data_IF_647783256871
#
_entry.id   IF_647783256871
#
_cell.length_a   1.000
_cell.length_b   1.000
_cell.length_c   1.000
_cell.angle_alpha   90.00
_cell.angle_beta   90.00
_cell.angle_gamma   90.00
#
_symmetry.space_group_name_H-M   'P 1'
#
loop_
_entity.id
_entity.type
_entity.pdbx_description
1 polymer ?
#
# COMPACT_ATOMS: atom_id res chain seq x y z
N UNK A 1 -18.23 -9.77 -18.07
CA UNK A 1 -19.19 -10.78 -17.78
C UNK A 1 -20.38 -10.13 -17.20
N UNK A 2 -21.71 -10.01 -17.86
CA UNK A 2 -23.28 -9.36 -17.58
C UNK A 2 -23.98 -10.94 -17.36
N UNK A 3 -24.43 -10.87 -16.25
CA UNK A 3 -25.44 -11.53 -15.84
C UNK A 3 -27.06 -10.97 -15.92
N UNK A 4 -27.40 -11.72 -16.76
CA UNK A 4 -29.28 -10.91 -17.09
C UNK A 4 -30.13 -11.74 -15.92
N UNK A 5 -31.46 -10.68 -16.20
CA UNK A 5 -32.22 -11.12 -15.02
C UNK A 5 -32.80 -12.45 -15.13
N UNK A 6 -32.94 -13.22 -16.25
CA UNK A 6 -33.44 -14.51 -16.47
C UNK A 6 -32.11 -15.14 -16.21
N UNK A 7 -30.85 -15.22 -15.87
CA UNK A 7 -29.55 -15.45 -15.09
C UNK A 7 -28.34 -16.22 -16.02
N UNK A 8 -29.15 -15.64 -17.49
CA UNK A 8 -27.96 -15.86 -18.45
C UNK A 8 -26.76 -15.04 -18.92
N UNK A 9 -25.77 -15.87 -18.12
CA UNK A 9 -24.06 -15.21 -18.55
C UNK A 9 -23.58 -14.75 -19.90
N UNK A 10 -23.28 -13.66 -20.22
CA UNK A 10 -22.59 -13.10 -21.31
C UNK A 10 -21.07 -12.84 -21.00
N UNK A 11 -20.30 -13.82 -21.46
CA UNK A 11 -18.58 -13.14 -21.44
C UNK A 11 -17.97 -12.72 -22.50
N UNK A 12 -17.33 -11.39 -22.40
CA UNK A 12 -16.17 -10.72 -22.98
C UNK A 12 -15.29 -10.40 -22.64
N UNK A 13 -13.90 -10.35 -24.02
CA UNK A 13 -12.61 -10.23 -23.55
C UNK A 13 -12.58 -9.08 -24.04
N UNK A 14 -11.66 -8.24 -23.48
CA UNK A 14 -10.87 -7.43 -24.61
C UNK A 14 -9.69 -7.16 -24.12
N UNK A 15 -8.74 -6.18 -25.25
CA UNK A 15 -7.00 -5.96 -25.00
C UNK A 15 -6.88 -5.15 -23.65
N UNK A 16 -6.11 -5.55 -23.05
CA UNK A 16 -5.25 -4.84 -21.45
C UNK A 16 -5.05 -2.74 -22.14
N UNK A 17 -5.33 -2.16 -21.46
CA UNK A 17 -4.57 -0.89 -21.74
C UNK A 17 -3.82 -0.58 -20.49
N UNK A 18 -2.52 -0.46 -20.75
CA UNK A 18 -2.34 -1.02 -19.37
C UNK A 18 -1.47 0.56 -18.79
N UNK A 19 -1.68 1.35 -19.74
CA UNK A 19 -1.23 2.96 -19.28
C UNK A 19 -2.33 3.71 -18.59
N UNK A 20 -4.12 2.80 -19.04
CA UNK A 20 -5.18 2.97 -18.06
C UNK A 20 -6.15 2.09 -18.68
N UNK A 21 -6.04 1.21 -17.35
CA UNK A 21 -6.68 -0.08 -17.36
C UNK A 21 -8.20 0.25 -16.97
N UNK A 22 -8.43 1.44 -16.79
CA UNK A 22 -10.16 1.72 -16.85
C UNK A 22 -10.48 1.92 -18.30
N UNK A 23 -9.89 2.84 -19.15
CA UNK A 23 -10.44 2.78 -20.53
C UNK A 23 -10.62 1.02 -21.67
N UNK A 24 -9.86 -0.21 -20.75
CA UNK A 24 -10.09 -1.41 -21.13
C UNK A 24 -11.70 -2.06 -20.52
N UNK A 25 -11.76 -1.37 -19.19
CA UNK A 25 -13.19 -1.29 -18.46
C UNK A 25 -14.50 -0.95 -19.01
N UNK A 26 -14.09 0.09 -19.43
CA UNK A 26 -15.08 1.32 -20.15
C UNK A 26 -15.42 0.35 -21.36
N UNK A 27 -14.44 0.69 -22.16
CA UNK A 27 -14.69 -0.12 -23.56
C UNK A 27 -15.79 -1.49 -23.37
N UNK A 28 -14.87 -2.49 -22.69
CA UNK A 28 -15.47 -3.72 -22.61
C UNK A 28 -16.84 -3.60 -21.91
N UNK A 29 -17.57 -2.75 -21.19
CA UNK A 29 -18.65 -2.74 -20.60
C UNK A 29 -19.92 -2.25 -21.72
N UNK A 30 -18.66 -1.39 -22.43
CA UNK A 30 -20.33 -0.57 -23.53
C UNK A 30 -20.45 -1.39 -24.77
N UNK A 31 -19.47 -2.45 -25.40
CA UNK A 31 -19.37 -3.19 -26.13
C UNK A 31 -20.38 -4.69 -25.96
N UNK A 32 -19.83 -4.97 -24.39
CA UNK A 32 -20.57 -6.15 -23.80
C UNK A 32 -22.14 -5.78 -23.75
N UNK A 33 -22.56 -4.99 -23.20
CA UNK A 33 -24.21 -3.54 -23.56
C UNK A 33 -25.04 -4.02 -24.66
N UNK A 34 -23.91 -3.44 -25.83
CA UNK A 34 -24.39 -3.61 -27.42
C UNK A 34 -24.45 -5.18 -27.33
N UNK A 35 -23.96 -5.94 -26.81
CA UNK A 35 -24.03 -7.40 -27.82
C UNK A 35 -25.40 -8.18 -26.90
N UNK A 36 -25.53 -7.34 -26.01
CA UNK A 36 -27.10 -8.05 -25.30
C UNK A 36 -28.33 -7.54 -25.78
N UNK A 37 -27.83 -5.47 -26.53
CA UNK A 37 -28.99 -5.18 -26.67
C UNK A 37 -29.49 -4.50 -25.36
N UNK A 38 -28.62 -3.85 -24.29
CA UNK A 38 -29.01 -3.67 -23.10
C UNK A 38 -28.24 -1.79 -23.37
N UNK A 39 -28.72 -1.08 -22.04
CA UNK A 39 -28.23 0.36 -21.78
C UNK A 39 -27.71 0.01 -20.55
N UNK A 40 -26.95 1.55 -20.23
CA UNK A 40 -26.58 1.64 -18.69
C UNK A 40 -27.13 1.94 -18.25
N UNK A 41 -28.40 2.23 -18.49
CA UNK A 41 -29.87 2.54 -17.42
C UNK A 41 -30.57 1.34 -16.94
N UNK A 42 -29.87 0.07 -17.56
CA UNK A 42 -30.40 -1.25 -17.41
C UNK A 42 -29.64 -2.24 -16.55
N UNK A 43 -28.33 -1.77 -16.11
CA UNK A 43 -27.25 -1.70 -15.48
C UNK A 43 -27.65 -1.63 -13.81
N UNK A 44 -27.75 -2.44 -13.12
CA UNK A 44 -28.22 -2.47 -11.44
C UNK A 44 -26.86 -2.47 -10.49
N UNK A 45 -26.10 -2.91 -10.93
CA UNK A 45 -24.87 -3.35 -10.42
C UNK A 45 -23.52 -3.38 -10.93
N UNK A 46 -22.41 -3.01 -10.53
CA UNK A 46 -21.06 -3.06 -11.71
C UNK A 46 -20.19 -3.73 -10.08
N UNK A 47 -19.68 -4.92 -10.06
CA UNK A 47 -18.23 -5.42 -9.53
C UNK A 47 -17.00 -5.79 -10.41
N UNK A 48 -15.91 -4.90 -10.07
CA UNK A 48 -15.18 -4.95 -10.43
C UNK A 48 -13.49 -5.23 -9.37
N UNK A 49 -13.54 -6.16 -10.34
CA UNK A 49 -11.89 -6.58 -9.63
C UNK A 49 -10.52 -6.50 -10.02
N UNK A 50 -9.33 -6.23 -9.69
CA UNK A 50 -8.44 -5.74 -10.07
C UNK A 50 -7.50 -6.52 -9.22
N UNK A 51 -6.24 -7.01 -9.84
CA UNK A 51 -4.61 -7.35 -9.30
C UNK A 51 -3.95 -6.27 -9.77
N UNK A 52 -3.89 -5.04 -10.36
CA UNK A 52 -3.31 -3.94 -9.98
C UNK A 52 -1.77 -3.45 -8.61
N UNK A 53 -2.75 -3.51 -8.01
CA UNK A 53 -1.71 -3.46 -6.44
C UNK A 53 -1.22 -4.85 -6.54
N UNK A 54 -1.40 -5.85 -6.33
CA UNK A 54 -0.43 -7.27 -6.58
C UNK A 54 0.69 -7.12 -7.45
N UNK A 55 0.01 -6.71 -8.92
CA UNK A 55 1.04 -6.80 -10.01
C UNK A 55 2.58 -5.63 -9.74
N UNK A 56 1.93 -4.67 -8.92
CA UNK A 56 3.11 -3.66 -8.56
C UNK A 56 3.46 -4.15 -7.61
N UNK A 57 3.46 -4.37 -6.70
CA UNK A 57 4.34 -4.93 -5.44
C UNK A 57 5.16 -6.72 -6.15
N UNK A 58 4.75 -7.00 -6.99
CA UNK A 58 5.50 -7.99 -7.66
C UNK A 58 6.41 -7.54 -8.85
N UNK A 59 5.99 -6.87 -9.35
CA UNK A 59 6.90 -5.97 -10.43
C UNK A 59 7.79 -5.32 -9.71
N UNK A 60 7.92 -5.09 -8.53
CA UNK A 60 8.48 -3.25 -7.76
C UNK A 60 8.16 -2.10 -8.69
N UNK A 61 7.04 -1.81 -9.08
CA UNK A 61 7.19 -0.76 -9.96
C UNK A 61 5.73 -0.16 -9.61
N UNK A 62 6.45 0.38 -7.73
CA UNK A 62 5.29 1.46 -7.32
C UNK A 62 5.91 3.06 -7.15
N UNK A 63 4.80 3.85 -6.24
CA UNK A 63 5.92 5.21 -6.09
C UNK A 63 7.05 4.83 -4.94
N UNK A 64 8.19 5.72 -5.09
CA UNK A 64 9.33 5.63 -4.52
C UNK A 64 8.73 5.69 -2.83
N UNK A 65 8.82 4.35 -2.16
CA UNK A 65 7.99 4.56 -0.36
C UNK A 65 9.05 4.58 0.46
N UNK A 66 8.93 5.55 1.10
CA UNK A 66 9.58 5.25 2.63
C UNK A 66 8.84 4.84 3.95
N UNK A 67 9.51 4.34 4.81
CA UNK A 67 9.08 3.82 5.98
C UNK A 67 9.30 4.87 7.57
N UNK A 68 8.44 4.87 8.36
CA UNK A 68 8.15 5.78 9.67
C UNK A 68 7.89 4.86 10.59
N UNK A 69 9.05 4.31 11.44
CA UNK A 69 8.56 3.31 12.76
C UNK A 69 8.78 3.99 13.73
N UNK A 70 8.82 2.94 14.63
CA UNK A 70 9.33 3.02 16.63
C UNK A 70 10.86 3.20 16.25
N UNK A 71 11.17 4.17 17.17
CA UNK A 71 12.34 3.95 17.53
C UNK A 71 12.88 2.55 18.10
N UNK A 72 14.29 1.89 16.82
CA UNK A 72 15.31 0.51 17.41
C UNK A 72 14.09 -0.18 17.00
N UNK A 73 13.35 -0.18 15.85
CA UNK A 73 12.63 -1.11 15.20
C UNK A 73 12.62 -1.09 13.47
N UNK A 74 13.90 -0.54 12.91
CA UNK A 74 14.30 0.12 11.80
C UNK A 74 14.47 -1.33 10.85
N UNK A 75 15.44 -1.99 11.55
CA UNK A 75 15.92 -3.15 11.16
C UNK A 75 15.04 -4.34 11.48
N UNK A 76 13.65 -4.55 12.09
CA UNK A 76 13.03 -5.38 12.04
C UNK A 76 12.90 -6.17 10.39
N UNK A 77 12.66 -5.70 9.61
CA UNK A 77 12.58 -6.39 8.00
C UNK A 77 14.05 -6.69 7.36
N UNK A 78 15.24 -6.69 8.19
CA UNK A 78 16.35 -7.29 7.95
C UNK A 78 16.80 -8.37 8.66
N UNK A 79 15.73 -8.60 9.68
CA UNK A 79 15.88 -9.72 10.90
C UNK A 79 15.55 -10.74 10.56
N UNK A 80 16.63 -11.63 9.71
CA UNK A 80 15.94 -13.50 8.94
C UNK A 80 16.16 -14.31 10.11
N UNK A 81 17.01 -14.39 11.60
CA UNK A 81 16.66 -15.15 12.65
C UNK A 81 17.67 -16.46 11.97
N UNK A 82 18.62 -16.14 10.91
CA UNK A 82 19.08 -17.36 10.22
C UNK A 82 18.47 -18.50 10.01
N UNK A 83 17.04 -18.13 9.36
CA UNK A 83 15.91 -18.89 8.60
C UNK A 83 16.36 -18.61 7.08
N UNK A 84 16.84 -19.44 6.82
CA UNK A 84 16.97 -19.68 5.05
C UNK A 84 16.62 -20.75 5.07
N UNK A 85 15.14 -21.18 3.93
CA UNK A 85 14.32 -22.17 3.55
C UNK A 85 15.45 -23.56 2.69
N UNK A 86 16.55 -23.44 1.91
CA UNK A 86 17.09 -23.97 1.79
C UNK A 86 18.38 -24.33 3.31
N UNK A 87 18.71 -25.04 4.19
CA UNK A 87 19.70 -25.52 4.60
C UNK A 87 20.77 -25.46 4.05
N UNK A 88 22.05 -24.78 4.44
CA UNK A 88 23.11 -25.19 3.50
C UNK A 88 22.92 -24.60 1.53
N UNK A 89 21.91 -24.10 1.75
CA UNK A 89 22.25 -23.48 0.15
C UNK A 89 23.07 -21.71 0.19
N UNK A 90 24.45 -22.27 -0.68
CA UNK A 90 25.25 -20.12 -0.37
C UNK A 90 24.06 -19.76 -1.66
N UNK A 91 23.62 -20.13 -2.42
CA UNK A 91 22.73 -19.49 -3.96
C UNK A 91 22.19 -19.06 -3.11
N UNK A 92 20.86 -18.73 -2.15
CA UNK A 92 19.78 -18.34 -1.28
C UNK A 92 20.49 -16.82 -1.21
N UNK A 93 19.51 -16.22 -1.59
CA UNK A 93 19.18 -14.61 -1.72
C UNK A 93 18.37 -13.99 -1.25
N UNK A 94 18.12 -13.19 -0.20
CA UNK A 94 17.03 -12.63 1.13
C UNK A 94 16.65 -12.21 -0.02
N UNK A 95 14.66 -11.98 -0.15
CA UNK A 95 14.06 -11.22 -0.76
C UNK A 95 14.46 -9.49 -0.49
N UNK A 96 14.84 -8.84 -1.14
CA UNK A 96 14.72 -7.58 -1.02
C UNK A 96 13.33 -6.96 -0.32
N UNK A 97 14.02 -5.88 0.41
CA UNK A 97 12.52 -5.53 1.17
C UNK A 97 11.79 -4.43 0.32
N UNK A 98 10.45 -4.11 0.39
CA UNK A 98 9.79 -3.15 -0.52
C UNK A 98 10.36 -1.54 0.17
N UNK A 99 10.83 -1.19 0.88
CA UNK A 99 11.46 -0.12 1.61
C UNK A 99 12.91 -0.26 1.80
N UNK A 100 14.18 0.28 0.96
CA UNK A 100 15.51 -0.05 1.31
C UNK A 100 15.60 0.64 2.60
N UNK A 101 16.98 0.43 3.26
CA UNK A 101 16.91 0.78 4.68
C UNK A 101 17.53 2.40 4.85
N UNK A 102 17.69 2.64 4.07
CA UNK A 102 17.87 4.27 3.82
C UNK A 102 16.67 5.05 4.64
N UNK A 103 15.65 4.72 3.34
CA UNK A 103 14.43 5.43 3.88
C UNK A 103 13.70 4.93 4.71
N UNK A 104 14.11 4.02 5.93
CA UNK A 104 13.19 3.33 6.69
C UNK A 104 13.67 4.40 8.04
N UNK A 105 13.02 5.18 8.65
CA UNK A 105 12.74 6.17 9.81
C UNK A 105 12.37 5.80 10.65
N UNK A 106 13.16 6.29 12.15
CA UNK A 106 12.31 6.18 13.27
C UNK A 106 12.43 7.40 13.67
N UNK A 107 11.26 7.50 14.31
CA UNK A 107 10.70 8.21 15.60
C UNK A 107 10.55 7.74 16.77
N UNK A 108 10.57 8.57 17.16
CA UNK A 108 10.72 8.57 19.79
C UNK A 108 9.26 8.35 19.53
N UNK A 109 9.02 6.57 19.99
CA UNK A 109 7.38 6.93 20.32
C UNK A 109 7.34 5.50 20.84
N UNK A 110 6.09 4.87 21.65
CA UNK A 110 6.38 3.38 22.24
C UNK A 110 4.51 3.23 22.97
N UNK A 111 4.10 2.55 22.07
CA UNK A 111 2.83 1.74 22.87
C UNK A 111 3.01 0.26 23.26
N UNK A 112 2.65 0.08 24.58
CA UNK A 112 2.71 -1.17 25.39
C UNK A 112 1.80 -2.11 24.72
N UNK A 113 1.53 -3.73 24.46
CA UNK A 113 0.72 -4.62 24.50
C UNK A 113 -0.61 -4.22 24.70
N UNK A 114 -1.00 -3.52 26.00
CA UNK A 114 -1.86 -3.07 26.29
C UNK A 114 -2.63 -2.05 25.64
N UNK A 115 -2.16 -1.54 24.87
CA UNK A 115 -2.55 0.02 23.98
C UNK A 115 -2.36 1.24 25.37
N UNK A 116 -1.58 1.35 26.37
CA UNK A 116 -0.79 2.19 27.38
C UNK A 116 0.39 2.91 26.68
N UNK A 117 0.72 4.32 26.67
CA UNK A 117 1.36 5.11 25.89
C UNK A 117 2.53 4.53 26.83
N UNK A 118 3.52 4.01 26.42
CA UNK A 118 4.87 3.81 27.41
C UNK A 118 6.13 4.84 27.03
N UNK A 119 6.26 5.72 25.87
CA UNK A 119 6.55 7.02 25.54
C UNK A 119 5.28 7.82 24.58
N UNK A 120 5.06 8.67 24.67
CA UNK A 120 4.81 10.02 23.69
C UNK A 120 5.20 10.45 22.56
N UNK A 121 4.56 10.26 20.96
CA UNK A 121 5.01 10.72 20.25
C UNK A 121 5.48 12.23 19.93
N UNK A 122 7.22 11.88 19.76
CA UNK A 122 8.03 13.22 19.06
C UNK A 122 7.39 14.08 18.26
N UNK A 123 6.77 14.70 18.06
CA UNK A 123 5.96 15.35 17.09
C UNK A 123 7.16 16.18 16.00
N UNK A 124 8.25 16.53 16.77
CA UNK A 124 9.57 17.22 16.11
C UNK A 124 10.58 15.95 15.06
N UNK A 125 9.93 14.63 15.64
CA UNK A 125 10.91 13.63 14.88
C UNK A 125 10.17 13.35 13.60
N UNK A 126 8.59 13.73 13.87
CA UNK A 126 8.02 13.29 12.73
C UNK A 126 8.60 14.07 12.01
N UNK A 127 8.42 15.63 11.73
CA UNK A 127 8.21 16.54 10.90
C UNK A 127 9.64 16.16 10.31
N UNK A 128 10.77 16.08 11.17
CA UNK A 128 12.42 15.88 10.78
C UNK A 128 12.47 14.80 9.86
N UNK A 129 11.87 13.50 9.88
CA UNK A 129 11.04 12.39 9.05
C UNK A 129 10.60 12.78 7.70
N UNK A 130 10.04 13.22 8.11
CA UNK A 130 8.98 13.84 6.68
C UNK A 130 10.11 14.53 5.66
N UNK A 131 10.28 15.51 6.38
CA UNK A 131 11.29 16.66 5.61
C UNK A 131 12.34 15.72 4.83
N UNK A 132 13.27 14.88 5.66
CA UNK A 132 14.31 13.92 5.02
C UNK A 132 13.73 12.74 3.97
N UNK A 133 12.59 12.46 3.77
CA UNK A 133 12.09 11.68 3.15
C UNK A 133 11.43 12.29 2.00
N UNK A 134 11.02 13.79 2.02
CA UNK A 134 10.69 14.65 1.13
C UNK A 134 12.10 14.74 -0.03
N UNK A 135 13.22 15.45 0.70
CA UNK A 135 15.03 15.74 0.28
C UNK A 135 15.33 14.50 -0.46
N UNK A 136 15.01 13.37 0.05
CA UNK A 136 15.31 12.10 -0.91
C UNK A 136 14.13 11.58 -2.04
N UNK A 137 13.39 12.36 -2.11
CA UNK A 137 12.88 12.82 -3.48
C UNK A 137 11.49 11.20 -3.12
N UNK A 138 11.14 10.94 -1.77
CA UNK A 138 10.18 9.92 -2.03
C UNK A 138 8.85 10.28 -2.26
N UNK A 139 8.09 9.53 -2.46
CA UNK A 139 6.54 9.88 -3.20
C UNK A 139 5.50 9.47 -2.38
N UNK A 140 6.00 8.51 -1.35
CA UNK A 140 5.06 7.63 -0.42
C UNK A 140 5.20 7.31 1.22
N UNK A 141 4.37 7.13 1.82
CA UNK A 141 5.11 7.13 3.64
C UNK A 141 4.43 6.07 4.00
N UNK A 142 4.80 5.07 4.37
CA UNK A 142 3.70 4.21 5.01
C UNK A 142 4.44 4.59 6.77
N UNK A 143 3.33 4.30 7.51
CA UNK A 143 3.97 4.52 9.10
C UNK A 143 3.14 3.19 9.76
N UNK A 144 4.24 2.52 9.93
CA UNK A 144 4.30 1.28 10.97
C UNK A 144 5.02 1.18 12.06
N UNK A 145 3.95 1.48 13.04
CA UNK A 145 4.12 1.60 15.14
C UNK A 145 4.39 0.17 15.27
N UNK A 146 5.07 0.20 16.35
CA UNK A 146 5.11 -1.28 17.04
C UNK A 146 3.70 -1.21 18.31
N UNK A 147 2.80 -2.08 17.71
CA UNK A 147 1.54 -2.44 19.01
C UNK A 147 0.56 -1.46 18.89
N UNK A 148 0.43 -0.57 17.58
CA UNK A 148 -0.21 0.50 16.72
C UNK A 148 -1.97 -0.54 16.89
N UNK A 149 -2.00 -1.66 16.94
CA UNK A 149 -3.33 -2.33 16.42
C UNK A 149 -3.82 -2.65 17.86
N UNK A 150 -3.43 -2.50 18.79
CA UNK A 150 -4.03 -1.98 20.26
C UNK A 150 -4.48 -0.31 20.71
N UNK A 151 -3.61 0.58 19.95
CA UNK A 151 -3.59 2.22 19.89
C UNK A 151 -3.18 2.49 18.66
N UNK A 152 -3.75 3.22 17.90
CA UNK A 152 -3.22 3.58 16.82
C UNK A 152 -3.42 5.16 16.93
N UNK A 153 -3.16 5.89 18.22
CA UNK A 153 -3.41 7.23 18.05
C UNK A 153 -1.90 8.04 17.83
N UNK A 154 -0.72 7.34 17.92
CA UNK A 154 0.38 7.60 17.44
C UNK A 154 0.29 7.72 16.16
N UNK A 155 -0.09 6.43 15.41
CA UNK A 155 -0.03 6.82 13.42
C UNK A 155 -1.31 7.91 12.92
N UNK A 156 -2.50 7.80 14.15
CA UNK A 156 -2.86 8.89 13.46
C UNK A 156 -2.43 10.38 13.47
N UNK A 157 -1.90 11.04 14.39
CA UNK A 157 -1.22 11.89 14.56
C UNK A 157 -0.02 12.10 13.31
N UNK A 158 0.65 11.09 13.33
CA UNK A 158 1.63 10.90 12.89
C UNK A 158 1.48 11.83 11.31
N UNK A 159 -0.06 10.70 10.86
CA UNK A 159 -0.85 11.00 9.39
C UNK A 159 -0.97 12.72 9.47
N UNK A 160 -2.02 12.80 10.77
CA UNK A 160 -1.63 14.31 10.48
C UNK A 160 -0.88 15.51 9.98
N UNK A 161 0.53 14.93 11.12
CA UNK A 161 1.53 16.00 10.85
C UNK A 161 1.91 15.82 9.43
N UNK A 162 2.04 14.88 8.71
CA UNK A 162 2.81 14.73 8.00
C UNK A 162 1.94 15.19 6.70
N UNK A 163 0.43 14.99 6.88
CA UNK A 163 -0.25 15.41 5.39
C UNK A 163 -0.51 16.99 5.93
N UNK A 164 -0.45 17.77 6.73
CA UNK A 164 -0.36 19.39 6.96
C UNK A 164 0.77 19.57 6.76
N UNK A 165 2.40 19.16 7.28
CA UNK A 165 3.13 19.92 6.78
C UNK A 165 4.22 19.82 5.15
N UNK A 166 3.67 18.26 4.72
CA UNK A 166 4.00 17.83 3.14
C UNK A 166 2.87 16.96 2.63
N UNK A 167 2.33 18.21 1.99
CA UNK A 167 0.49 17.81 1.59
C UNK A 167 1.18 17.16 -0.09
N UNK A 168 2.16 17.09 -0.20
CA UNK A 168 2.71 16.01 -1.65
C UNK A 168 3.26 15.05 -1.55
N UNK A 169 3.41 14.39 0.04
CA UNK A 169 3.34 12.71 0.34
C UNK A 169 1.63 12.70 0.50
N UNK A 170 1.98 10.85 -0.32
CA UNK A 170 0.98 10.17 -0.15
C UNK A 170 1.51 9.57 1.20
N UNK A 171 0.35 9.43 2.25
CA UNK A 171 0.72 8.79 3.51
C UNK A 171 -0.25 7.96 4.42
N UNK A 172 -0.25 6.06 4.69
CA UNK A 172 -1.03 5.62 4.77
C UNK A 172 -0.39 4.86 6.03
N UNK A 173 -1.17 4.87 7.13
CA UNK A 173 -0.89 3.89 8.48
C UNK A 173 -1.78 2.64 7.93
N UNK A 174 -1.11 1.78 9.20
CA UNK A 174 -1.19 0.52 9.34
C UNK A 174 -1.88 -0.17 9.77
#
# INVERSE_FOLDING_TARGET
VAQMGDGALHVRKVASTPDDPGEAVVAGLADLLNDVGASLSDVREVVHGTTVGSNTILQKRGAKTGLITTQGFRDILEIGRIRTPPMFDLTWEKPEPLVPRRHRLEVNERMAADGSVVRPLADADVIAAGRRLVDEGIEAVAICFINSCFNAAHERRTVDILTENFPQLLVTAS
#
